data_IF_647484056237
#
_entry.id   IF_647484056237
#
_cell.length_a   1.000
_cell.length_b   1.000
_cell.length_c   1.000
_cell.angle_alpha   90.00
_cell.angle_beta   90.00
_cell.angle_gamma   90.00
#
_symmetry.space_group_name_H-M   'P 1'
#
loop_
_entity.id
_entity.type
_entity.pdbx_description
1 polymer ?
#
# COMPACT_ATOMS: atom_id res chain seq x y z
N UNK A 1 -2.58 -25.24 -2.84
CA UNK A 1 -1.49 -25.51 -2.53
C UNK A 1 -0.70 -24.31 -3.25
N UNK A 2 0.04 -23.58 -2.69
CA UNK A 2 0.49 -22.59 -3.71
C UNK A 2 1.76 -22.67 -5.05
N UNK A 3 1.50 -22.67 -5.95
CA UNK A 3 2.38 -22.87 -7.12
C UNK A 3 3.57 -22.06 -7.15
N UNK A 4 4.01 -22.69 -8.24
CA UNK A 4 5.74 -21.71 -8.18
C UNK A 4 5.25 -20.37 -8.78
N UNK A 5 5.01 -20.08 -9.82
CA UNK A 5 4.31 -18.78 -10.37
C UNK A 5 3.63 -17.79 -8.82
N UNK A 6 2.64 -18.40 -8.28
CA UNK A 6 1.83 -18.10 -7.03
C UNK A 6 3.03 -17.08 -5.76
N UNK A 7 4.21 -17.86 -5.98
CA UNK A 7 5.13 -17.35 -4.97
C UNK A 7 6.10 -16.03 -5.71
N UNK A 8 6.30 -16.23 -7.10
CA UNK A 8 7.18 -15.13 -7.54
C UNK A 8 6.54 -13.97 -7.87
N UNK A 9 5.00 -13.84 -7.96
CA UNK A 9 4.15 -12.87 -7.61
C UNK A 9 3.94 -12.13 -6.30
N UNK A 10 3.98 -13.13 -5.29
CA UNK A 10 4.43 -12.49 -3.87
C UNK A 10 5.50 -11.93 -3.44
N UNK A 11 6.72 -12.64 -4.08
CA UNK A 11 7.72 -11.81 -3.90
C UNK A 11 7.98 -11.08 -4.56
N UNK A 12 7.97 -10.82 -5.62
CA UNK A 12 7.72 -9.46 -6.81
C UNK A 12 6.79 -7.88 -5.95
N UNK A 13 5.79 -8.26 -5.86
CA UNK A 13 4.77 -7.97 -5.15
C UNK A 13 5.36 -6.74 -3.89
N UNK A 14 6.11 -7.60 -2.81
CA UNK A 14 7.07 -7.13 -1.29
C UNK A 14 8.37 -6.52 -1.82
N UNK A 15 9.10 -6.90 -2.73
CA UNK A 15 10.11 -6.32 -3.51
C UNK A 15 9.81 -5.13 -4.22
N UNK A 16 8.79 -5.06 -4.71
CA UNK A 16 8.45 -3.66 -5.41
C UNK A 16 7.49 -2.51 -4.26
N UNK A 17 6.59 -3.08 -3.24
CA UNK A 17 6.26 -2.54 -2.03
C UNK A 17 7.80 -1.92 -0.97
N UNK A 18 9.00 -2.68 -0.94
CA UNK A 18 9.58 -1.80 0.01
C UNK A 18 10.50 -1.04 -1.08
N UNK A 19 10.88 -1.50 -2.27
CA UNK A 19 11.67 -0.24 -2.93
C UNK A 19 10.96 0.81 -3.43
N UNK A 20 9.65 1.18 -3.41
CA UNK A 20 8.88 2.42 -3.84
C UNK A 20 9.31 3.01 -2.04
N UNK A 21 8.86 2.18 -0.93
CA UNK A 21 9.18 2.79 0.55
C UNK A 21 10.87 3.43 0.75
N UNK A 22 11.61 2.45 0.30
CA UNK A 22 13.01 3.03 0.26
C UNK A 22 13.33 4.26 -0.38
N UNK A 23 13.08 4.20 -2.13
CA UNK A 23 13.38 5.01 -2.25
C UNK A 23 12.55 6.36 -2.43
N UNK A 24 11.40 6.74 -1.63
CA UNK A 24 10.82 7.49 -1.30
C UNK A 24 11.67 8.08 0.05
N UNK A 25 11.76 7.49 1.16
CA UNK A 25 12.48 7.49 2.05
C UNK A 25 13.70 7.73 2.12
N UNK A 26 14.42 7.57 1.09
CA UNK A 26 16.09 8.43 0.71
C UNK A 26 16.23 9.56 0.28
N UNK A 27 14.86 9.98 -0.16
CA UNK A 27 14.43 11.24 -0.49
C UNK A 27 14.05 12.38 0.30
N UNK A 28 13.44 12.15 1.74
CA UNK A 28 13.20 12.80 2.71
C UNK A 28 14.08 13.47 3.60
N UNK A 29 14.32 14.63 3.73
CA UNK A 29 15.55 15.38 4.07
C UNK A 29 15.00 16.07 5.49
N UNK A 30 13.83 16.00 5.81
CA UNK A 30 13.26 17.16 6.83
C UNK A 30 11.86 16.15 7.50
N UNK A 31 11.42 16.31 9.12
CA UNK A 31 10.14 16.14 9.19
C UNK A 31 9.20 16.68 8.46
N UNK A 32 9.27 17.88 8.13
CA UNK A 32 8.28 18.68 7.22
C UNK A 32 7.92 17.66 6.08
N UNK A 33 9.31 17.05 5.44
CA UNK A 33 8.65 16.17 4.22
C UNK A 33 7.87 14.88 4.28
N UNK A 34 8.70 14.01 5.39
CA UNK A 34 7.74 13.09 6.14
C UNK A 34 6.25 13.43 6.67
N UNK A 35 5.83 14.65 7.25
CA UNK A 35 4.35 14.29 7.62
C UNK A 35 4.01 15.27 6.57
N UNK A 36 4.37 16.51 5.77
CA UNK A 36 3.32 17.00 4.63
C UNK A 36 3.71 16.81 3.37
N UNK A 37 4.63 15.53 3.12
CA UNK A 37 4.86 14.65 1.99
C UNK A 37 5.15 16.00 0.90
N UNK A 38 6.01 16.79 1.37
CA UNK A 38 6.48 18.26 0.53
C UNK A 38 5.33 19.11 -0.17
N UNK A 39 4.29 19.05 0.63
CA UNK A 39 2.95 19.93 -0.04
C UNK A 39 2.57 19.61 -1.52
N UNK A 40 3.23 18.57 -2.10
CA UNK A 40 3.09 18.38 -3.55
C UNK A 40 2.55 17.16 -3.70
N UNK A 41 1.50 16.82 -2.84
CA UNK A 41 0.30 15.61 -3.08
C UNK A 41 -0.69 16.39 -3.58
N UNK A 42 -1.17 15.60 -5.00
CA UNK A 42 -2.32 16.00 -5.63
C UNK A 42 -3.38 15.06 -4.66
N UNK A 43 -4.38 16.04 -4.55
CA UNK A 43 -5.61 16.14 -3.51
C UNK A 43 -6.51 14.30 -4.01
N UNK A 44 -6.08 13.76 -5.26
CA UNK A 44 -6.79 12.66 -5.39
C UNK A 44 -5.76 11.61 -5.16
N UNK A 45 -4.48 11.76 -4.84
CA UNK A 45 -3.62 10.88 -4.35
C UNK A 45 -3.69 10.85 -2.63
N UNK A 46 -4.34 11.90 -2.16
CA UNK A 46 -4.59 11.81 -0.64
C UNK A 46 -5.98 10.93 -0.51
N UNK A 47 -6.80 11.33 -1.21
CA UNK A 47 -8.08 10.65 -1.41
C UNK A 47 -8.43 9.03 -1.39
N UNK A 48 -7.51 8.27 -2.32
CA UNK A 48 -6.95 6.77 -2.57
C UNK A 48 -6.10 6.32 -1.57
N UNK A 49 -5.25 7.17 -0.75
CA UNK A 49 -4.60 6.81 0.59
C UNK A 49 -5.35 6.43 1.76
N UNK A 50 -6.40 7.72 1.79
CA UNK A 50 -7.43 7.20 2.74
C UNK A 50 -7.76 5.88 2.92
N UNK A 51 -8.73 5.92 1.58
CA UNK A 51 -9.96 4.46 1.09
C UNK A 51 -8.76 3.57 1.32
N UNK A 52 -7.95 3.42 0.60
CA UNK A 52 -6.73 2.40 0.91
C UNK A 52 -6.40 1.89 2.74
N UNK A 53 -6.38 3.02 3.29
CA UNK A 53 -5.65 3.22 4.47
C UNK A 53 -6.64 2.36 5.62
N UNK A 54 -8.22 2.90 5.40
CA UNK A 54 -9.17 2.07 6.02
C UNK A 54 -9.83 0.83 5.35
N UNK A 55 -9.64 0.20 3.93
CA UNK A 55 -9.29 -0.98 3.63
C UNK A 55 -8.43 -1.87 4.12
N UNK A 56 -8.78 -2.81 5.24
CA UNK A 56 -8.24 -4.10 5.80
C UNK A 56 -7.93 -5.51 4.81
N UNK A 57 -7.45 -6.15 5.11
CA UNK A 57 -7.44 -8.22 4.66
C UNK A 57 -8.62 -8.31 5.36
N UNK A 58 -8.92 -7.63 6.76
CA UNK A 58 -10.58 -8.21 7.62
C UNK A 58 -11.45 -7.78 6.70
N UNK A 59 -11.85 -6.76 6.26
CA UNK A 59 -12.73 -6.18 5.21
C UNK A 59 -12.70 -7.11 4.19
N UNK A 60 -11.86 -7.31 3.63
CA UNK A 60 -12.01 -8.26 2.28
C UNK A 60 -12.87 -9.49 2.16
N UNK A 61 -12.37 -10.15 3.36
CA UNK A 61 -12.21 -11.73 4.20
C UNK A 61 -13.97 -11.56 4.67
N UNK A 62 -14.20 -10.33 5.20
CA UNK A 62 -15.60 -10.65 5.80
C UNK A 62 -16.88 -9.60 5.01
N UNK A 63 -16.61 -9.29 3.99
CA UNK A 63 -17.77 -8.85 3.39
C UNK A 63 -17.78 -9.91 2.15
N UNK A 64 -16.16 -10.40 2.05
CA UNK A 64 -16.81 -12.10 1.20
C UNK A 64 -17.43 -12.76 1.57
N UNK A 65 -17.08 -13.24 3.26
CA UNK A 65 -18.10 -14.05 3.97
C UNK A 65 -19.34 -13.72 3.97
N UNK A 66 -20.13 -12.46 4.49
CA UNK A 66 -21.02 -12.09 4.80
C UNK A 66 -22.16 -11.85 3.45
N UNK A 67 -21.22 -11.76 1.73
CA UNK A 67 -21.90 -12.27 1.29
C UNK A 67 -22.26 -13.76 0.53
N UNK A 68 -21.43 -14.72 0.87
CA UNK A 68 -21.72 -15.83 1.06
C UNK A 68 -23.30 -16.37 1.76
N UNK A 69 -23.20 -15.78 2.67
CA UNK A 69 -24.60 -16.45 4.21
C UNK A 69 -25.80 -15.30 3.47
#
# INVERSE_FOLDING_TARGET
MLTGPDYLVISVYLLATVGVGVGIGLRMKSGSDYFLGGRQLPWWAIGMSLVATDIGGTDIIGVGGAAYT
#
